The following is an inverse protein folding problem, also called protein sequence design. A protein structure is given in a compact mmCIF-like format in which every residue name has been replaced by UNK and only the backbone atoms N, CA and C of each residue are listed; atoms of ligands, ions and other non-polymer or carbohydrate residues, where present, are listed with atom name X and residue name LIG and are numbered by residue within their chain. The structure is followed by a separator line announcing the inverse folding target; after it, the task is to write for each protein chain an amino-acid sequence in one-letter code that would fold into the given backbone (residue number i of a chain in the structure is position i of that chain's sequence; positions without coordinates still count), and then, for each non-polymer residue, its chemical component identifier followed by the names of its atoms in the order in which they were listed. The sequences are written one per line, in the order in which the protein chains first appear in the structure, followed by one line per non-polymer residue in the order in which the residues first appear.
data_IF_229467521473
#
_entry.id   IF_229467521473
#
_cell.length_a   1.000
_cell.length_b   1.000
_cell.length_c   1.000
_cell.angle_alpha   90.00
_cell.angle_beta   90.00
_cell.angle_gamma   90.00
#
_symmetry.space_group_name_H-M   'P 1'
#
loop_
_entity.id
_entity.type
_entity.pdbx_description
1 polymer ?
#
# COMPACT_ATOMS: atom_id res chain seq x y z
N UNK A 1 -24.39 -40.48 7.40
CA UNK A 1 -23.71 -39.74 6.51
C UNK A 1 -22.43 -38.70 7.47
N UNK A 2 -21.63 -39.68 7.33
CA UNK A 2 -20.18 -38.99 8.69
C UNK A 2 -19.52 -39.37 7.65
N UNK A 3 -18.57 -38.40 7.25
CA UNK A 3 -17.48 -38.21 6.72
C UNK A 3 -16.70 -36.24 6.13
N UNK A 4 -16.79 -35.37 7.69
CA UNK A 4 -15.91 -34.49 7.81
C UNK A 4 -14.75 -35.19 8.70
N UNK A 5 -13.84 -36.01 7.30
CA UNK A 5 -12.55 -36.29 8.42
C UNK A 5 -11.48 -35.08 8.73
N UNK A 6 -10.96 -34.62 10.13
CA UNK A 6 -10.10 -33.95 10.50
C UNK A 6 -9.05 -33.97 10.17
N UNK A 7 -8.38 -33.90 8.61
CA UNK A 7 -7.46 -33.40 8.74
C UNK A 7 -6.84 -32.57 10.16
N UNK A 8 -6.05 -33.18 10.83
CA UNK A 8 -5.17 -32.40 11.99
C UNK A 8 -3.68 -32.32 10.99
N UNK A 9 -3.95 -31.32 10.27
CA UNK A 9 -2.15 -31.50 9.07
C UNK A 9 -1.59 -30.62 10.38
N UNK A 10 -0.42 -31.27 10.73
CA UNK A 10 0.68 -30.43 11.16
C UNK A 10 0.87 -29.24 11.15
N UNK A 11 0.62 -28.28 11.62
CA UNK A 11 1.05 -26.80 11.25
C UNK A 11 2.65 -26.84 11.06
N UNK A 12 2.82 -25.73 9.97
CA UNK A 12 3.96 -25.69 8.84
C UNK A 12 4.96 -24.69 10.21
N UNK A 13 5.94 -24.84 10.34
CA UNK A 13 7.39 -23.67 10.76
C UNK A 13 6.64 -22.77 10.47
N UNK A 14 7.01 -21.67 11.57
CA UNK A 14 6.59 -20.28 11.82
C UNK A 14 8.06 -19.80 11.39
N UNK A 15 8.29 -18.93 10.01
CA UNK A 15 9.45 -18.52 10.01
C UNK A 15 9.34 -17.08 9.47
N UNK A 16 11.14 -16.75 9.71
CA UNK A 16 11.14 -15.09 8.97
C UNK A 16 10.38 -14.87 7.91
N UNK A 17 10.03 -15.76 6.79
CA UNK A 17 9.51 -15.52 5.48
C UNK A 17 8.14 -14.75 5.59
N UNK A 18 7.49 -15.72 7.09
CA UNK A 18 5.51 -15.25 7.44
C UNK A 18 5.74 -13.90 7.81
N UNK A 19 6.80 -13.53 8.72
CA UNK A 19 7.18 -12.36 9.01
C UNK A 19 6.94 -11.22 7.92
N UNK A 20 8.11 -11.52 6.98
CA UNK A 20 8.64 -10.57 6.02
C UNK A 20 7.41 -10.87 4.99
N UNK A 21 6.61 -11.94 4.64
CA UNK A 21 5.28 -11.74 3.78
C UNK A 21 4.13 -11.10 4.75
N UNK A 22 4.21 -11.08 6.31
CA UNK A 22 2.71 -10.48 6.77
C UNK A 22 3.13 -8.84 6.93
N UNK A 23 4.32 -8.54 7.09
CA UNK A 23 5.04 -7.13 6.68
C UNK A 23 4.71 -6.54 5.67
N UNK A 24 4.89 -7.27 4.53
CA UNK A 24 5.21 -6.71 3.41
C UNK A 24 3.74 -6.62 3.08
N UNK A 25 2.28 -7.56 3.09
CA UNK A 25 1.33 -7.31 3.08
C UNK A 25 1.06 -6.12 4.04
N UNK A 26 1.04 -6.21 5.73
CA UNK A 26 0.48 -4.67 5.98
C UNK A 26 0.92 -3.54 5.44
N UNK A 27 1.98 -3.64 4.97
CA UNK A 27 3.19 -1.94 4.53
C UNK A 27 2.17 -1.59 2.93
N UNK A 28 1.93 -2.83 2.30
CA UNK A 28 1.25 -2.77 1.23
C UNK A 28 0.10 -2.40 0.36
N UNK A 29 -0.93 -3.10 1.41
CA UNK A 29 -2.32 -3.41 1.41
C UNK A 29 -3.48 -2.19 2.22
N UNK A 30 -2.89 -2.08 3.43
CA UNK A 30 -3.28 -1.49 4.35
C UNK A 30 -4.10 0.11 3.86
N UNK A 31 -5.51 0.07 4.36
CA UNK A 31 -5.83 1.10 4.35
C UNK A 31 -6.24 2.10 5.47
N UNK A 32 -6.01 3.09 5.29
CA UNK A 32 -6.07 4.40 6.09
C UNK A 32 -7.50 4.84 6.05
N UNK A 33 -8.38 4.54 7.38
CA UNK A 33 -9.52 4.73 7.61
C UNK A 33 -10.09 5.59 8.50
N UNK A 34 -11.09 5.98 9.22
CA UNK A 34 -11.51 6.62 10.14
C UNK A 34 -11.19 5.98 11.63
N UNK A 35 -11.08 5.04 12.08
CA UNK A 35 -10.54 4.29 13.03
C UNK A 35 -9.21 3.53 13.03
N UNK A 36 -8.80 3.87 12.23
CA UNK A 36 -6.88 3.76 11.74
C UNK A 36 -6.80 3.26 10.50
N UNK A 37 -5.58 1.72 10.56
CA UNK A 37 -5.47 1.32 9.50
C UNK A 37 -6.07 -0.30 9.93
N UNK A 38 -6.55 -0.66 8.52
CA UNK A 38 -7.28 -1.78 8.27
C UNK A 38 -6.84 -2.48 7.29
N UNK A 39 -6.83 -4.23 6.61
CA UNK A 39 -6.64 -5.00 5.49
C UNK A 39 -8.68 -4.93 5.46
N UNK A 40 -8.64 -4.34 4.01
CA UNK A 40 -10.54 -4.29 3.90
C UNK A 40 -10.59 -5.27 2.73
N UNK A 41 -11.13 -6.43 2.87
CA UNK A 41 -10.90 -7.39 1.51
C UNK A 41 -11.67 -6.81 0.43
N UNK A 42 -10.93 -6.85 -0.66
CA UNK A 42 -11.57 -6.11 -2.01
C UNK A 42 -11.34 -5.04 -2.58
N UNK A 43 -11.24 -3.75 -1.51
CA UNK A 43 -10.89 -2.41 -1.76
C UNK A 43 -9.34 -2.79 -1.70
N UNK A 44 -8.43 -3.18 -1.04
CA UNK A 44 -6.69 -3.42 -1.12
C UNK A 44 -6.63 -4.60 -2.49
N UNK A 45 -7.35 -4.68 -3.32
CA UNK A 45 -7.03 -4.98 -4.67
C UNK A 45 -7.11 -3.66 -5.91
N UNK A 46 -7.91 -2.28 -4.92
CA UNK A 46 -7.81 -1.72 -6.43
C UNK A 46 -6.33 -1.04 -6.35
N UNK A 47 -5.92 -1.03 -7.58
CA UNK A 47 -4.23 -0.40 -7.84
C UNK A 47 -4.37 1.44 -7.70
N UNK A 48 -3.64 2.01 -7.44
CA UNK A 48 -2.95 3.63 -7.37
C UNK A 48 -3.30 3.93 -9.10
N UNK A 49 -3.76 4.92 -9.19
CA UNK A 49 -3.95 5.95 -9.88
C UNK A 49 -3.79 7.69 -9.45
N UNK A 50 -2.92 8.13 -10.46
CA UNK A 50 -3.06 9.39 -10.45
C UNK A 50 -4.05 10.76 -11.57
N UNK A 51 -4.55 12.01 -11.01
CA UNK A 51 -4.70 12.72 -11.47
C UNK A 51 -6.35 12.20 -12.19
N UNK A 52 -6.88 12.79 -13.58
CA UNK A 52 -7.55 11.94 -13.67
C UNK A 52 -7.51 10.90 -14.24
N UNK A 53 -7.15 9.71 -14.41
CA UNK A 53 -7.23 8.83 -14.28
C UNK A 53 -7.81 7.72 -13.30
N UNK A 54 -7.99 8.39 -11.86
CA UNK A 54 -8.72 8.22 -10.48
C UNK A 54 -9.96 8.03 -11.01
N UNK A 55 -10.84 6.56 -10.92
CA UNK A 55 -12.05 5.91 -11.09
C UNK A 55 -12.69 6.00 -10.13
N UNK A 56 -12.19 5.48 -8.37
CA UNK A 56 -13.13 5.26 -7.88
C UNK A 56 -12.52 6.01 -6.81
N UNK A 57 -13.70 6.41 -5.76
CA UNK A 57 -13.47 7.08 -4.48
C UNK A 57 -13.78 6.63 -3.18
N UNK A 58 -13.80 7.06 -2.17
CA UNK A 58 -14.12 6.60 -0.88
C UNK A 58 -14.91 7.36 -0.03
N UNK A 59 -15.66 7.08 0.39
CA UNK A 59 -16.42 8.07 1.94
C UNK A 59 -17.00 7.02 2.76
N UNK A 60 -16.94 7.70 4.02
CA UNK A 60 -17.86 7.32 5.56
C UNK A 60 -19.47 7.38 5.10
N UNK A 61 -20.39 6.18 4.92
CA UNK A 61 -21.87 6.32 5.10
C UNK A 61 -22.06 6.62 6.45
N UNK A 62 -23.41 7.18 6.55
CA UNK A 62 -23.82 7.68 7.80
C UNK A 62 -23.93 6.09 9.13
N UNK A 63 -24.10 4.93 8.44
CA UNK A 63 -23.96 3.95 9.41
C UNK A 63 -22.80 3.60 9.70
N UNK A 64 -21.63 4.74 9.38
CA UNK A 64 -20.39 3.98 9.97
C UNK A 64 -19.78 3.25 8.63
N UNK A 65 -19.95 2.63 7.51
CA UNK A 65 -19.56 1.80 6.31
C UNK A 65 -18.39 2.72 5.90
N UNK A 66 -17.54 2.22 4.88
CA UNK A 66 -16.67 2.37 4.10
C UNK A 66 -17.03 1.86 2.59
N UNK A 67 -17.52 3.13 1.83
CA UNK A 67 -18.04 2.89 0.82
C UNK A 67 -16.99 3.01 -0.15
N UNK A 68 -16.97 2.58 -1.12
CA UNK A 68 -16.22 2.61 -2.65
C UNK A 68 -17.09 2.76 -3.64
N UNK A 69 -16.90 3.87 -4.85
CA UNK A 69 -17.97 4.77 -5.43
C UNK A 69 -17.23 4.59 -6.87
N UNK A 70 -17.90 4.62 -7.81
CA UNK A 70 -17.17 5.22 -9.03
C UNK A 70 -16.86 6.66 -9.23
N UNK A 71 -16.53 7.82 -9.54
CA UNK A 71 -16.18 8.88 -9.46
C UNK A 71 -16.93 9.43 -10.58
N UNK A 72 -16.98 8.63 -12.13
CA UNK A 72 -17.12 8.74 -13.44
C UNK A 72 -17.53 7.19 -13.64
N UNK A 73 -17.93 7.23 -14.80
CA UNK A 73 -18.67 5.77 -15.96
C UNK A 73 -17.34 5.34 -16.13
N UNK A 74 -17.63 4.15 -15.45
CA UNK A 74 -16.27 2.86 -16.08
C UNK A 74 -17.12 2.32 -16.66
N UNK A 75 -15.71 1.60 -18.12
CA UNK A 75 -16.18 0.96 -19.15
C UNK A 75 -15.90 -0.27 -18.93
N UNK A 76 -16.83 -1.17 -19.51
CA UNK A 76 -16.54 -3.27 -19.21
C UNK A 76 -15.16 -2.75 -19.96
N UNK A 77 -14.37 -3.82 -19.11
CA UNK A 77 -13.12 -4.17 -19.24
C UNK A 77 -11.75 -2.68 -18.80
N UNK A 78 -12.57 -1.79 -18.45
CA UNK A 78 -11.59 -0.68 -17.67
C UNK A 78 -11.49 -0.94 -16.13
N UNK A 79 -10.12 -0.91 -16.08
CA UNK A 79 -9.84 -1.15 -14.28
C UNK A 79 -10.07 -0.09 -13.82
N UNK A 80 -10.42 -0.69 -12.46
CA UNK A 80 -10.86 0.14 -11.43
C UNK A 80 -9.63 0.28 -10.45
N UNK A 81 -9.58 1.98 -10.23
CA UNK A 81 -8.51 2.55 -9.69
C UNK A 81 -8.21 3.71 -8.91
N UNK A 82 -7.59 3.91 -7.83
CA UNK A 82 -7.74 4.50 -6.87
C UNK A 82 -6.73 5.87 -6.85
N UNK A 83 -6.54 6.62 -6.19
CA UNK A 83 -5.38 7.07 -5.30
C UNK A 83 -5.03 6.73 -3.81
N UNK A 84 -3.72 6.72 -4.05
CA UNK A 84 -3.24 5.65 -2.46
C UNK A 84 -2.84 7.22 -1.38
N UNK A 85 -2.90 8.70 -2.10
CA UNK A 85 -3.00 9.85 -1.46
C UNK A 85 -0.99 9.58 -1.31
N UNK A 86 -0.40 9.12 -2.22
CA UNK A 86 1.09 8.84 -2.59
C UNK A 86 1.35 9.54 -3.26
N UNK A 87 1.02 10.70 -3.90
CA UNK A 87 1.31 12.04 -5.01
C UNK A 87 2.77 12.38 -4.95
N UNK A 88 3.19 12.82 -3.46
CA UNK A 88 4.16 13.67 -3.64
C UNK A 88 5.42 12.85 -2.68
N UNK A 89 5.23 11.58 -2.89
CA UNK A 89 6.03 10.69 -2.22
C UNK A 89 7.37 9.86 -3.40
N UNK A 90 8.78 10.24 -3.12
CA UNK A 90 10.17 9.89 -4.21
C UNK A 90 9.29 8.29 -4.48
N UNK A 91 9.98 7.68 -5.57
CA UNK A 91 9.99 6.45 -6.37
C UNK A 91 10.74 5.34 -4.82
N UNK A 92 11.71 6.00 -4.54
CA UNK A 92 12.54 5.18 -2.93
C UNK A 92 11.57 4.97 -2.01
N UNK A 93 10.66 5.73 -1.49
CA UNK A 93 9.63 5.53 -0.55
C UNK A 93 8.81 4.76 -0.58
N UNK A 94 8.05 4.58 -2.42
CA UNK A 94 7.51 3.61 -2.79
C UNK A 94 7.54 2.50 -3.20
N UNK A 95 8.66 2.28 -3.66
CA UNK A 95 9.65 0.99 -3.87
C UNK A 95 9.29 0.13 -2.51
N UNK A 96 9.96 1.00 -1.84
CA UNK A 96 9.74 0.29 -0.05
C UNK A 96 8.26 0.12 0.71
N UNK A 97 7.45 0.83 0.62
CA UNK A 97 6.09 0.85 0.69
C UNK A 97 4.91 0.23 0.39
N UNK A 98 5.29 -0.26 -0.81
CA UNK A 98 4.13 -0.58 -1.83
C UNK A 98 4.57 -1.72 -3.37
N UNK A 99 6.14 -1.67 -3.12
CA UNK A 99 7.00 -2.06 -4.24
C UNK A 99 6.43 -1.98 -5.67
N UNK A 100 6.68 -0.93 -5.80
CA UNK A 100 5.94 -0.03 -7.36
C UNK A 100 7.09 1.33 -7.44
N UNK A 101 7.23 1.35 -8.84
CA UNK A 101 7.80 2.71 -9.15
C UNK A 101 7.28 3.76 -10.11
N UNK A 102 7.08 4.99 -10.15
CA UNK A 102 6.37 6.19 -10.89
C UNK A 102 6.87 6.07 -12.19
N UNK A 103 6.86 5.89 -13.49
CA UNK A 103 7.59 6.25 -14.69
C UNK A 103 7.73 7.85 -14.48
N UNK A 104 8.51 8.70 -14.71
CA UNK A 104 8.80 10.36 -15.08
C UNK A 104 8.03 11.18 -13.73
N UNK A 105 8.53 10.99 -12.36
CA UNK A 105 7.81 11.13 -11.08
C UNK A 105 8.73 12.70 -10.92
N UNK A 106 8.09 13.72 -11.03
CA UNK A 106 8.23 14.87 -10.68
C UNK A 106 8.71 14.97 -9.07
N UNK A 107 8.85 13.85 -8.13
CA UNK A 107 8.58 14.49 -7.21
C UNK A 107 9.74 13.32 -6.73
N UNK A 108 10.59 13.17 -7.13
CA UNK A 108 11.88 12.60 -7.14
C UNK A 108 12.62 13.08 -6.35
N UNK A 109 13.38 13.00 -5.14
CA UNK A 109 14.24 13.56 -4.40
C UNK A 109 15.44 12.48 -3.81
N UNK A 110 16.33 13.54 -3.26
CA UNK A 110 17.28 12.10 -2.66
C UNK A 110 18.03 13.00 -1.84
N UNK A 111 18.16 12.22 -0.56
CA UNK A 111 18.60 12.96 0.82
C UNK A 111 20.64 13.04 0.68
N UNK A 112 21.19 13.75 1.10
CA UNK A 112 22.58 13.92 1.14
C UNK A 112 22.82 14.36 2.28
N UNK A 113 23.83 13.30 3.32
CA UNK A 113 24.16 13.82 4.65
C UNK A 113 25.30 14.21 4.17
N UNK A 114 25.40 15.74 4.92
CA UNK A 114 27.55 15.98 5.23
C UNK A 114 27.19 16.74 6.55
N UNK A 115 28.14 16.20 6.62
CA UNK A 115 28.69 16.64 8.15
C UNK A 115 30.55 17.23 7.88
N UNK A 116 30.82 18.12 8.64
CA UNK A 116 32.19 18.85 8.56
C UNK A 116 32.97 18.32 9.63
N UNK A 117 34.14 17.66 9.28
CA UNK A 117 35.22 17.08 9.99
C UNK A 117 36.14 18.58 10.41
N UNK A 118 36.57 18.53 11.73
CA UNK A 118 37.34 19.46 12.04
C UNK A 118 38.49 18.68 11.12
N UNK A 119 39.26 19.68 10.77
CA UNK A 119 40.95 18.63 10.21
C UNK A 119 41.49 19.82 11.70
N UNK A 120 42.30 19.09 12.13
CA UNK A 120 43.00 19.87 13.65
C UNK A 120 44.14 19.74 12.69
N UNK A 121 44.48 21.44 12.20
CA UNK A 121 45.72 21.64 11.34
C UNK A 121 47.04 21.51 12.78
N UNK A 122 48.13 20.58 12.07
CA UNK A 122 49.26 20.59 12.87
C UNK A 122 50.26 21.25 12.17
N UNK A 123 50.44 22.59 12.51
CA UNK A 123 51.26 23.59 11.88
C UNK A 123 52.82 23.11 12.10
#
# INVERSE_FOLDING_TARGET
VDALGGAQGQARPFTRVDVFWALSVIRSRRLRTWRGSALIPLADLLNHAEGDAVNADKLVDEDGSLVFYASRPIKSGEEVVRSYGIEQQPNAQLIFDYGFVRPFSIHETVTLHTSASASTDQG
#
